data_IF_167681486243
#
_entry.id   IF_167681486243
#
_cell.length_a   1.000
_cell.length_b   1.000
_cell.length_c   1.000
_cell.angle_alpha   90.00
_cell.angle_beta   90.00
_cell.angle_gamma   90.00
#
_symmetry.space_group_name_H-M   'P 1'
#
loop_
_entity.id
_entity.type
_entity.pdbx_description
1 polymer ?
#
# COMPACT_ATOMS: atom_id res chain seq x y z
N UNK A 1 -20.77 -7.03 44.25
CA UNK A 1 -20.79 -7.62 42.67
C UNK A 1 -21.71 -7.81 42.07
N UNK A 2 -21.46 -7.40 41.05
CA UNK A 2 -20.53 -7.11 39.90
C UNK A 2 -20.99 -6.84 38.78
N UNK A 3 -19.67 -5.79 38.23
CA UNK A 3 -18.92 -5.41 37.45
C UNK A 3 -19.13 -4.68 36.07
N UNK A 4 -19.23 -4.15 35.69
CA UNK A 4 -19.87 -3.29 34.40
C UNK A 4 -19.88 -4.14 33.03
N UNK A 5 -21.06 -3.40 32.24
CA UNK A 5 -21.56 -3.40 31.18
C UNK A 5 -20.14 -2.88 30.59
N UNK A 6 -19.70 -3.34 29.56
CA UNK A 6 -18.21 -2.89 28.85
C UNK A 6 -18.66 -2.43 27.14
N UNK A 7 -19.02 -1.35 27.39
CA UNK A 7 -19.42 -0.69 26.48
C UNK A 7 -18.30 -0.98 25.41
N UNK A 8 -18.83 -1.88 24.00
CA UNK A 8 -18.38 -1.59 22.95
C UNK A 8 -18.59 -0.31 22.16
N UNK A 9 -17.00 0.34 22.23
CA UNK A 9 -17.32 1.70 21.68
C UNK A 9 -17.50 0.96 20.02
N UNK A 10 -17.98 2.09 19.65
CA UNK A 10 -17.85 1.77 18.03
C UNK A 10 -16.86 2.24 17.12
N UNK A 11 -15.82 1.48 17.09
CA UNK A 11 -14.47 1.78 16.24
C UNK A 11 -15.51 2.06 14.65
N UNK A 12 -14.62 3.00 14.07
CA UNK A 12 -15.31 3.57 13.13
C UNK A 12 -14.78 2.10 11.90
N UNK A 13 -15.24 1.82 11.22
CA UNK A 13 -14.63 -0.04 10.66
C UNK A 13 -13.43 0.50 9.87
N UNK A 14 -12.38 0.43 10.12
CA UNK A 14 -11.20 0.28 10.00
C UNK A 14 -10.94 -0.49 8.72
N UNK A 15 -10.46 -0.94 7.64
CA UNK A 15 -10.50 -1.86 7.16
C UNK A 15 -9.02 -2.49 7.57
N UNK A 16 -9.03 -3.79 7.89
CA UNK A 16 -7.85 -3.99 8.34
C UNK A 16 -6.48 -4.52 7.93
N UNK A 17 -4.94 -4.20 8.15
CA UNK A 17 -4.41 -4.44 7.47
C UNK A 17 -4.27 -5.98 6.82
N UNK A 18 -4.49 -6.53 7.74
CA UNK A 18 -5.07 -7.95 7.78
C UNK A 18 -5.95 -8.60 6.45
N UNK A 19 -7.08 -8.07 6.02
CA UNK A 19 -8.35 -8.12 5.27
C UNK A 19 -7.26 -7.22 3.42
N UNK A 20 -6.60 -6.62 3.63
CA UNK A 20 -5.72 -5.92 2.58
C UNK A 20 -4.90 -7.45 2.31
N UNK A 21 -4.09 -7.33 3.03
CA UNK A 21 -2.97 -8.72 2.63
C UNK A 21 -3.70 -9.58 2.11
N UNK A 22 -4.95 -9.99 2.27
CA UNK A 22 -5.75 -10.84 1.86
C UNK A 22 -6.17 -10.92 0.50
N UNK A 23 -6.98 -10.03 -0.14
CA UNK A 23 -7.51 -9.04 -1.21
C UNK A 23 -6.15 -9.21 -2.33
N UNK A 24 -4.80 -8.76 -1.17
CA UNK A 24 -4.09 -8.69 -2.50
C UNK A 24 -3.65 -9.98 -2.72
N UNK A 25 -2.78 -10.92 -1.94
CA UNK A 25 -2.85 -12.51 -1.84
C UNK A 25 -3.84 -13.26 -2.71
N UNK A 26 -5.21 -13.07 -2.74
CA UNK A 26 -6.15 -13.77 -3.71
C UNK A 26 -6.09 -12.74 -5.01
N UNK A 27 -5.53 -11.72 -5.31
CA UNK A 27 -5.52 -10.70 -6.73
C UNK A 27 -4.38 -11.47 -7.43
N UNK A 28 -3.46 -11.16 -6.40
CA UNK A 28 -2.22 -11.72 -7.56
C UNK A 28 -1.90 -13.20 -7.27
N UNK A 29 -2.64 -13.97 -6.98
CA UNK A 29 -2.14 -15.43 -6.40
C UNK A 29 -0.68 -15.52 -5.66
N UNK A 30 -0.76 -14.88 -4.92
CA UNK A 30 0.56 -14.90 -3.67
C UNK A 30 0.43 -15.27 -2.33
N UNK A 31 1.52 -16.36 -1.35
CA UNK A 31 0.88 -16.27 0.10
C UNK A 31 1.26 -15.36 0.79
N UNK A 32 0.65 -14.84 2.12
CA UNK A 32 1.43 -14.07 2.86
C UNK A 32 2.57 -13.91 3.04
N UNK A 33 3.15 -15.45 3.63
CA UNK A 33 4.35 -15.71 3.41
C UNK A 33 5.29 -15.06 2.33
N UNK A 34 4.75 -15.04 1.20
CA UNK A 34 5.72 -14.68 0.04
C UNK A 34 6.06 -13.37 0.69
N UNK A 35 4.67 -12.71 0.61
CA UNK A 35 4.88 -10.52 0.66
C UNK A 35 5.92 -10.57 2.25
N UNK A 36 5.75 -11.46 3.05
CA UNK A 36 6.69 -10.96 4.20
C UNK A 36 8.25 -11.48 3.46
N UNK A 37 8.27 -12.15 3.02
CA UNK A 37 9.35 -12.93 2.72
C UNK A 37 10.58 -12.71 2.06
N UNK A 38 11.81 -13.12 1.83
CA UNK A 38 12.73 -12.46 1.34
C UNK A 38 12.94 -12.31 -0.24
N UNK A 39 11.90 -13.07 -0.73
CA UNK A 39 11.89 -12.65 -2.48
C UNK A 39 11.68 -11.62 -3.28
N UNK A 40 12.25 -11.31 -4.01
CA UNK A 40 12.46 -10.26 -4.82
C UNK A 40 12.13 -9.98 -6.15
N UNK A 41 11.50 -11.46 -6.59
CA UNK A 41 10.98 -11.79 -7.83
C UNK A 41 9.97 -10.77 -8.46
N UNK A 42 9.99 -10.39 -9.39
CA UNK A 42 8.78 -9.16 -9.71
C UNK A 42 7.10 -9.73 -9.59
N UNK A 43 7.26 -10.90 -9.83
CA UNK A 43 5.63 -11.51 -9.26
C UNK A 43 5.30 -11.10 -7.87
N UNK A 44 6.33 -11.62 -7.14
CA UNK A 44 6.39 -11.06 -5.27
C UNK A 44 6.45 -9.26 -5.07
N UNK A 45 7.12 -8.85 -5.67
CA UNK A 45 7.97 -7.67 -5.75
C UNK A 45 7.16 -6.18 -5.54
N UNK A 46 6.43 -6.90 -7.05
CA UNK A 46 5.18 -6.32 -7.35
C UNK A 46 3.68 -6.01 -6.68
N UNK A 47 2.84 -7.19 -6.16
CA UNK A 47 1.88 -7.03 -5.28
C UNK A 47 2.60 -7.25 -3.42
N UNK A 48 3.70 -7.03 -3.34
CA UNK A 48 4.09 -5.97 -2.01
C UNK A 48 4.19 -5.07 -2.33
N UNK A 49 4.53 -4.52 -2.95
CA UNK A 49 4.39 -2.34 -3.47
C UNK A 49 3.23 -2.26 -3.14
N UNK A 50 2.34 -2.65 -4.53
CA UNK A 50 0.87 -2.68 -4.33
C UNK A 50 0.26 -2.76 -2.70
N UNK A 51 0.65 -3.88 -1.96
CA UNK A 51 -0.23 -4.21 -0.55
C UNK A 51 0.57 -2.77 0.63
N UNK A 52 2.22 -2.16 0.25
CA UNK A 52 2.52 -1.19 0.89
C UNK A 52 1.28 0.22 0.70
N UNK A 53 1.02 0.37 -0.61
CA UNK A 53 0.21 1.89 -1.23
C UNK A 53 -1.33 1.43 -0.56
N UNK A 54 -1.72 0.36 -0.99
CA UNK A 54 -3.15 0.24 -0.46
C UNK A 54 -3.44 0.19 1.60
N UNK A 55 -2.43 -0.34 2.49
CA UNK A 55 -2.57 -0.10 3.40
C UNK A 55 -2.07 1.35 4.34
N UNK A 56 -1.09 1.98 2.93
CA UNK A 56 -1.16 3.05 3.32
C UNK A 56 -2.66 4.17 2.78
N UNK A 57 -2.92 3.99 2.06
CA UNK A 57 -4.05 4.73 1.81
C UNK A 57 -5.28 4.33 2.47
N UNK A 58 -5.79 3.17 3.21
CA UNK A 58 -6.68 2.37 3.57
C UNK A 58 -6.42 2.78 5.11
N UNK A 59 -5.24 2.86 5.51
CA UNK A 59 -5.28 3.20 7.05
C UNK A 59 -4.26 4.09 7.69
N UNK A 60 -3.94 3.67 8.77
CA UNK A 60 -3.34 5.37 9.63
C UNK A 60 -2.06 4.66 9.99
N UNK A 61 -1.74 3.71 9.63
CA UNK A 61 -0.39 3.21 10.12
C UNK A 61 0.56 4.24 9.36
N UNK A 62 1.53 4.28 10.32
CA UNK A 62 2.86 4.74 9.87
C UNK A 62 4.03 4.02 9.13
N UNK A 63 4.97 4.34 8.17
CA UNK A 63 5.60 3.78 7.67
C UNK A 63 6.35 2.28 8.32
N UNK A 64 7.08 2.83 9.09
CA UNK A 64 7.65 1.89 10.00
C UNK A 64 7.10 0.45 10.76
N UNK A 65 5.72 1.04 10.98
CA UNK A 65 4.29 -0.14 11.27
C UNK A 65 4.29 -0.99 9.99
N UNK A 66 3.92 -0.28 9.06
CA UNK A 66 3.52 -1.11 7.66
C UNK A 66 5.08 -2.08 7.29
N UNK A 67 6.46 -1.34 7.47
CA UNK A 67 7.54 -2.51 7.18
C UNK A 67 7.47 -3.58 8.28
N UNK A 68 7.46 -3.30 9.76
CA UNK A 68 7.21 -4.35 10.71
C UNK A 68 6.19 -5.59 10.43
N UNK A 69 4.69 -5.03 9.66
CA UNK A 69 3.91 -6.16 8.83
C UNK A 69 3.83 -7.13 7.92
N UNK A 70 5.55 -6.60 7.26
CA UNK A 70 5.77 -7.30 6.24
C UNK A 70 7.44 -8.19 6.07
N UNK A 71 7.23 -8.58 7.31
CA UNK A 71 8.69 -9.35 7.90
C UNK A 71 10.02 -8.33 7.86
N UNK A 72 9.15 -7.00 8.97
CA UNK A 72 10.24 -6.40 9.70
C UNK A 72 11.02 -5.44 9.08
N UNK A 73 10.60 -4.84 7.31
CA UNK A 73 11.48 -3.99 6.66
C UNK A 73 11.54 -2.89 6.96
N UNK A 74 12.67 -1.87 6.32
CA UNK A 74 13.54 -0.59 6.42
C UNK A 74 11.80 -0.25 5.74
N UNK A 75 11.88 1.30 6.49
CA UNK A 75 10.25 1.99 6.16
C UNK A 75 10.85 2.70 5.27
N UNK A 76 12.25 2.79 4.85
CA UNK A 76 12.47 3.67 3.48
C UNK A 76 11.85 2.62 2.36
N UNK A 77 12.20 1.37 2.70
CA UNK A 77 11.56 -0.17 1.54
C UNK A 77 10.54 0.52 1.56
N UNK A 78 9.39 0.31 2.24
CA UNK A 78 7.67 0.91 2.18
C UNK A 78 7.42 1.82 1.45
N UNK A 79 8.31 3.34 1.92
CA UNK A 79 8.03 4.39 1.03
C UNK A 79 8.67 4.18 -0.52
N UNK A 80 10.09 4.05 -0.63
CA UNK A 80 10.12 3.48 -2.10
C UNK A 80 9.34 2.64 -2.92
N UNK A 81 8.30 1.86 -2.10
CA UNK A 81 7.47 1.15 -3.19
C UNK A 81 6.18 1.95 -2.85
N UNK A 82 5.88 2.38 -2.64
CA UNK A 82 5.06 3.57 -2.71
C UNK A 82 4.70 4.21 -3.69
N UNK A 83 6.15 4.94 -3.53
CA UNK A 83 6.50 5.92 -4.47
C UNK A 83 6.12 5.11 -5.92
N UNK A 84 6.89 3.96 -5.83
CA UNK A 84 6.75 3.05 -7.23
C UNK A 84 5.80 2.91 -8.23
N UNK A 85 4.63 2.45 -6.97
CA UNK A 85 3.08 2.48 -7.46
C UNK A 85 2.45 3.10 -8.22
N UNK A 86 2.73 4.59 -7.35
CA UNK A 86 2.29 6.30 -7.92
C UNK A 86 3.03 6.24 -8.71
N UNK A 87 4.48 6.28 -9.41
CA UNK A 87 4.99 6.44 -10.80
C UNK A 87 4.17 5.79 -11.99
N UNK A 88 4.10 4.06 -11.35
CA UNK A 88 3.87 3.34 -12.14
C UNK A 88 2.26 3.99 -12.70
N UNK A 89 1.33 4.11 -12.23
CA UNK A 89 -0.09 4.24 -12.01
C UNK A 89 -0.39 5.66 -12.78
N UNK A 90 0.80 6.43 -12.58
CA UNK A 90 0.89 7.85 -13.51
C UNK A 90 1.10 7.56 -14.79
N UNK A 91 2.35 6.82 -14.98
CA UNK A 91 2.53 6.74 -16.20
C UNK A 91 2.42 5.50 -17.24
N UNK A 92 1.57 4.77 -16.79
CA UNK A 92 0.36 3.83 -17.32
C UNK A 92 -1.00 3.97 -16.85
N UNK A 93 -2.00 4.09 -17.58
CA UNK A 93 -2.78 4.31 -17.73
C UNK A 93 -3.68 2.21 -17.40
N UNK A 94 -3.41 1.06 -17.63
CA UNK A 94 -3.75 0.22 -17.68
C UNK A 94 -3.38 -0.31 -16.01
N UNK A 95 -2.11 -0.12 -15.49
CA UNK A 95 -1.45 -0.35 -14.53
C UNK A 95 -2.84 0.60 -13.44
N UNK A 96 -2.89 2.21 -14.05
CA UNK A 96 -3.68 2.78 -12.92
C UNK A 96 -5.66 1.99 -12.89
N UNK A 97 -6.15 1.62 -13.75
CA UNK A 97 -7.05 0.77 -13.59
C UNK A 97 -7.16 -0.52 -13.10
N UNK A 98 -5.83 -1.09 -13.06
CA UNK A 98 -5.65 -1.89 -12.24
C UNK A 98 -5.91 -2.27 -10.65
N UNK A 99 -4.84 -0.80 -10.32
CA UNK A 99 -4.95 -0.62 -9.05
C UNK A 99 -5.59 0.03 -7.96
N UNK A 100 -6.69 1.06 -9.60
CA UNK A 100 -7.63 1.36 -8.64
C UNK A 100 -8.87 -0.14 -8.83
N UNK A 101 -8.89 -0.47 -9.44
CA UNK A 101 -10.05 -1.64 -9.21
C UNK A 101 -9.66 -2.58 -7.83
N UNK A 102 -8.43 -2.86 -7.76
CA UNK A 102 -8.30 -3.55 -6.64
C UNK A 102 -8.60 -2.75 -5.13
N UNK A 103 -8.16 -1.20 -5.55
CA UNK A 103 -7.95 -0.57 -3.96
C UNK A 103 -9.67 -0.48 -4.43
N UNK A 104 -10.87 -0.39 -5.23
CA UNK A 104 -12.61 -0.80 -4.76
C UNK A 104 -13.04 -2.05 -4.10
N UNK A 105 -11.94 -2.77 -4.99
CA UNK A 105 -12.33 -4.43 -4.16
C UNK A 105 -12.33 -4.58 -2.42
N UNK A 106 -11.09 -3.81 -1.88
CA UNK A 106 -10.92 -3.74 -0.73
C UNK A 106 -11.86 -2.65 0.21
N UNK A 107 -12.14 -1.89 -0.41
CA UNK A 107 -13.38 -0.79 0.00
C UNK A 107 -14.75 -1.38 -0.46
N UNK A 108 -15.35 -2.68 -0.83
CA UNK A 108 -16.73 -3.39 -1.32
C UNK A 108 -17.10 -4.42 0.23
N UNK A 109 -16.11 -5.00 0.66
CA UNK A 109 -15.89 -5.75 1.81
C UNK A 109 -16.31 -5.41 2.83
N UNK A 110 -15.74 -4.17 2.96
CA UNK A 110 -15.27 -3.29 4.15
C UNK A 110 -15.85 -1.91 3.91
N UNK A 111 -16.77 -0.95 5.11
CA UNK A 111 -17.72 -0.36 4.85
C UNK A 111 -17.12 1.26 4.82
N UNK A 112 -17.79 1.97 4.06
CA UNK A 112 -17.64 3.13 3.73
C UNK A 112 -16.93 4.20 4.19
N UNK A 113 -15.90 4.75 3.33
CA UNK A 113 -15.31 5.81 3.79
C UNK A 113 -15.32 6.94 4.35
N UNK A 114 -14.52 7.02 5.42
CA UNK A 114 -14.37 8.77 5.48
C UNK A 114 -13.25 9.57 4.77
N UNK A 115 -13.78 10.59 4.49
CA UNK A 115 -13.03 11.74 3.74
C UNK A 115 -11.76 12.26 4.89
N UNK A 116 -10.81 12.13 4.80
CA UNK A 116 -9.55 13.09 5.60
C UNK A 116 -8.93 13.76 4.45
N UNK A 117 -8.85 14.97 4.40
CA UNK A 117 -7.75 15.99 3.82
C UNK A 117 -6.12 15.66 4.77
N UNK A 118 -5.94 15.11 4.01
CA UNK A 118 -3.97 15.41 4.43
C UNK A 118 -3.34 15.75 3.41
N UNK A 119 -3.62 17.80 3.67
CA UNK A 119 -2.35 18.68 2.93
C UNK A 119 -1.47 18.48 3.15
N UNK A 120 -0.36 17.54 2.45
CA UNK A 120 0.61 17.64 2.21
C UNK A 120 1.32 17.56 0.79
N UNK A 121 1.25 18.50 -0.13
CA UNK A 121 1.70 19.13 -1.12
C UNK A 121 3.13 18.74 -1.47
N UNK A 122 3.22 17.89 -2.47
CA UNK A 122 4.52 18.41 -3.60
C UNK A 122 3.81 17.81 -4.94
N UNK A 123 3.50 19.18 -5.56
CA UNK A 123 3.64 18.86 -6.73
C UNK A 123 4.24 17.92 -7.96
N UNK A 124 3.25 17.32 -8.17
CA UNK A 124 3.31 16.38 -9.80
C UNK A 124 4.67 16.77 -10.60
N UNK A 125 5.90 16.68 -10.20
CA UNK A 125 6.96 17.43 -10.31
C UNK A 125 7.17 16.51 -11.71
N UNK A 126 7.37 16.41 -12.63
CA UNK A 126 8.01 15.40 -13.94
C UNK A 126 9.17 15.45 -13.37
N UNK A 127 9.95 14.37 -12.95
CA UNK A 127 11.75 14.05 -13.28
C UNK A 127 11.71 13.67 -14.32
N UNK A 128 11.55 13.61 -15.57
CA UNK A 128 12.18 13.15 -16.83
C UNK A 128 13.38 13.78 -16.78
N UNK A 129 14.83 13.56 -17.12
CA UNK A 129 15.74 14.70 -17.35
C UNK A 129 17.11 14.08 -16.70
N UNK A 130 17.24 12.89 -16.60
CA UNK A 130 18.68 12.77 -16.57
C UNK A 130 19.10 11.84 -17.76
N UNK A 131 19.41 12.93 -18.29
CA UNK A 131 20.54 12.72 -19.83
C UNK A 131 21.75 12.38 -19.40
N UNK A 132 22.27 10.91 -19.97
CA UNK A 132 23.17 9.91 -20.00
C UNK A 132 24.10 11.13 -19.80
N UNK A 133 25.54 10.82 -19.90
CA UNK A 133 26.93 10.90 -19.52
C UNK A 133 27.50 10.82 -20.97
N UNK A 134 28.00 12.45 -21.44
CA UNK A 134 28.93 11.90 -22.53
C UNK A 134 30.31 11.16 -22.10
N UNK A 135 30.31 10.11 -22.39
CA UNK A 135 32.19 9.76 -22.68
C UNK A 135 32.64 9.38 -23.86
N UNK A 136 33.18 10.47 -24.74
CA UNK A 136 33.63 9.94 -26.31
C UNK A 136 35.04 10.89 -26.16
N UNK A 137 35.61 10.21 -26.07
CA UNK A 137 37.44 10.43 -26.16
C UNK A 137 38.37 12.30 -26.39
#
# INVERSE_FOLDING_TARGET
MSEADQIQGANPPQVSADEILTVVCAHFRVTREDLSGPLRTAHISWPRQVAYWLVRAHTKMSLPAIGRLFGGRDHTTVKRGVERVEEKAAADEEIRRQVNALREKVCRDGPAFVRHNHAHGKPFASRRGRLQRGIGV
#
